data_IF_126744428984
#
_entry.id   IF_126744428984
#
_cell.length_a   1.000
_cell.length_b   1.000
_cell.length_c   1.000
_cell.angle_alpha   90.00
_cell.angle_beta   90.00
_cell.angle_gamma   90.00
#
_symmetry.space_group_name_H-M   'P 1'
#
loop_
_entity.id
_entity.type
_entity.pdbx_description
1 polymer ?
#
# COMPACT_ATOMS: atom_id res chain seq x y z
N UNK A 1 -0.67 -15.94 -9.63
CA UNK A 1 0.36 -15.67 -9.89
C UNK A 1 1.48 -15.16 -8.68
N UNK A 2 1.43 -15.73 -7.76
CA UNK A 2 2.33 -14.77 -6.45
C UNK A 2 3.54 -14.47 -6.67
N UNK A 3 4.09 -13.50 -6.54
CA UNK A 3 5.54 -12.83 -6.99
C UNK A 3 6.31 -13.51 -5.67
N UNK A 4 7.22 -14.49 -5.70
CA UNK A 4 7.71 -15.16 -5.15
C UNK A 4 8.84 -14.24 -4.12
N UNK A 5 8.85 -13.40 -4.73
CA UNK A 5 10.03 -12.43 -3.54
C UNK A 5 9.08 -11.83 -2.62
N UNK A 6 8.31 -11.55 -2.85
CA UNK A 6 6.89 -10.96 -1.95
C UNK A 6 6.54 -12.23 -0.83
N UNK A 7 6.13 -12.76 -1.53
CA UNK A 7 5.85 -13.99 -0.44
C UNK A 7 6.98 -14.68 0.41
N UNK A 8 8.48 -14.66 0.14
CA UNK A 8 9.41 -14.94 0.95
C UNK A 8 9.89 -13.54 1.62
N UNK A 9 9.64 -12.56 1.34
CA UNK A 9 9.61 -11.55 2.70
C UNK A 9 8.44 -11.67 3.61
N UNK A 10 6.94 -11.48 2.95
CA UNK A 10 6.24 -11.55 4.04
C UNK A 10 5.93 -13.10 5.09
N UNK A 11 6.46 -14.12 4.53
CA UNK A 11 7.12 -15.11 5.58
C UNK A 11 7.91 -15.29 6.58
N UNK A 12 9.19 -14.33 6.17
CA UNK A 12 10.16 -14.08 6.77
C UNK A 12 9.88 -13.15 8.01
N UNK A 13 9.03 -12.37 7.92
CA UNK A 13 8.62 -11.65 8.99
C UNK A 13 7.55 -12.15 9.48
N UNK A 14 7.62 -13.04 10.34
CA UNK A 14 6.68 -13.34 11.73
C UNK A 14 5.99 -11.91 12.18
N UNK A 15 4.86 -11.31 11.50
CA UNK A 15 4.32 -10.19 11.81
C UNK A 15 3.13 -10.36 12.36
N UNK A 16 3.37 -10.64 14.27
CA UNK A 16 2.05 -10.26 15.07
C UNK A 16 1.55 -8.83 14.30
N UNK A 17 0.46 -8.66 13.48
CA UNK A 17 -0.82 -7.69 12.87
C UNK A 17 -0.46 -6.31 14.22
N UNK A 18 -0.36 -6.75 15.78
CA UNK A 18 -0.76 -6.37 16.54
C UNK A 18 0.66 -5.48 17.42
N UNK A 19 1.96 -5.69 16.58
CA UNK A 19 3.10 -5.31 17.60
C UNK A 19 4.14 -3.97 16.29
N UNK A 20 3.77 -3.57 15.39
CA UNK A 20 4.18 -2.91 15.29
C UNK A 20 4.12 -2.02 13.74
N UNK A 21 2.91 -2.31 13.73
CA UNK A 21 1.80 -1.82 12.66
C UNK A 21 1.88 -0.63 11.89
N UNK A 22 2.46 0.07 10.96
CA UNK A 22 2.20 0.85 10.18
C UNK A 22 0.40 1.24 9.58
N UNK A 23 -0.19 1.54 10.33
CA UNK A 23 -1.98 1.63 9.71
C UNK A 23 -2.43 2.54 9.34
N UNK A 24 -2.80 2.34 7.79
CA UNK A 24 -3.53 3.41 7.42
C UNK A 24 -4.49 4.20 7.39
N UNK A 25 -4.24 5.40 7.79
CA UNK A 25 -5.52 6.18 8.59
C UNK A 25 -6.12 7.01 7.32
N UNK A 26 -7.40 6.12 6.89
CA UNK A 26 -8.24 6.77 5.76
C UNK A 26 -8.41 8.06 6.03
N UNK A 27 -8.65 9.00 6.92
CA UNK A 27 -8.62 10.65 7.32
C UNK A 27 -7.43 11.12 7.08
N UNK A 28 -6.33 10.55 6.66
CA UNK A 28 -4.70 11.42 6.57
C UNK A 28 -5.03 11.52 4.74
N UNK A 29 -5.84 10.14 4.24
CA UNK A 29 -5.48 9.98 2.54
C UNK A 29 -6.30 11.34 2.29
N UNK A 30 -5.16 12.73 1.42
CA UNK A 30 -5.86 13.77 0.83
C UNK A 30 -5.88 13.51 -0.85
N UNK A 31 -5.93 12.67 -1.60
CA UNK A 31 -6.15 12.25 -3.14
C UNK A 31 -7.47 10.69 -2.92
N UNK A 32 -8.60 11.06 -3.45
CA UNK A 32 -9.32 10.69 -3.35
C UNK A 32 -9.43 9.47 -4.15
N UNK A 33 -8.46 9.25 -4.99
CA UNK A 33 -7.81 8.43 -6.29
C UNK A 33 -7.23 6.94 -5.15
N UNK A 34 -6.41 7.63 -4.60
CA UNK A 34 -6.09 7.19 -3.73
C UNK A 34 -6.38 6.10 -2.53
N UNK A 35 -7.27 6.60 -2.24
CA UNK A 35 -8.43 6.15 -1.19
C UNK A 35 -9.52 5.24 -1.31
N UNK A 36 -10.19 5.47 -2.68
CA UNK A 36 -10.50 4.82 -3.85
C UNK A 36 -9.54 3.31 -4.21
N UNK A 37 -8.87 3.38 -4.51
CA UNK A 37 -7.74 2.16 -4.56
C UNK A 37 -7.57 1.36 -3.17
N UNK A 38 -7.16 2.12 -2.34
CA UNK A 38 -7.12 1.38 -1.11
C UNK A 38 -8.15 0.57 -0.65
N UNK A 39 -9.30 1.10 -1.00
CA UNK A 39 -10.74 0.04 -0.88
C UNK A 39 -11.02 -1.00 -2.15
N UNK A 40 -10.80 -0.56 -3.29
CA UNK A 40 -10.83 -1.09 -3.99
C UNK A 40 -9.83 -2.53 -4.32
N UNK A 41 -9.13 -2.52 -3.96
CA UNK A 41 -7.82 -3.55 -4.35
C UNK A 41 -8.34 -5.17 -3.69
N UNK A 42 -9.54 -4.66 -2.27
CA UNK A 42 -10.15 -6.14 -1.71
C UNK A 42 -11.22 -6.45 -2.63
N UNK A 43 -11.54 -6.03 -3.25
CA UNK A 43 -12.35 -6.01 -4.35
C UNK A 43 -12.02 -7.04 -5.68
N UNK A 44 -10.54 -7.18 -5.90
CA UNK A 44 -9.84 -7.38 -6.77
C UNK A 44 -9.28 -6.56 -8.07
N UNK A 45 -9.55 -5.51 -7.22
CA UNK A 45 -8.95 -4.60 -8.51
C UNK A 45 -7.79 -3.72 -8.67
N UNK A 46 -7.11 -3.62 -9.86
CA UNK A 46 -5.50 -3.40 -9.53
C UNK A 46 -6.11 -1.57 -9.76
N UNK A 47 -5.15 -0.66 -9.20
CA UNK A 47 -5.06 0.37 -9.83
C UNK A 47 -3.67 0.83 -9.95
N UNK A 48 -3.51 1.97 -10.90
CA UNK A 48 -1.88 2.52 -11.44
C UNK A 48 -2.69 4.53 -11.42
N UNK A 49 -2.17 5.18 -10.43
CA UNK A 49 -2.30 6.42 -9.91
C UNK A 49 -1.14 6.78 -10.29
N UNK A 50 -0.83 7.99 -10.84
CA UNK A 50 -0.21 8.75 -11.23
C UNK A 50 -0.18 10.42 -10.73
N UNK A 51 0.89 11.18 -10.13
CA UNK A 51 0.86 12.41 -10.13
C UNK A 51 -0.08 12.52 -8.46
N UNK A 52 -0.14 11.66 -7.61
CA UNK A 52 -0.28 11.11 -6.56
C UNK A 52 0.55 12.11 -5.03
N UNK A 53 -0.49 12.76 -4.65
CA UNK A 53 0.21 14.13 -3.77
C UNK A 53 0.73 13.41 -2.65
N UNK A 54 1.64 13.57 -2.07
CA UNK A 54 1.72 13.11 -0.25
C UNK A 54 1.60 11.67 -0.11
N UNK A 55 1.74 10.46 -0.69
CA UNK A 55 0.77 9.31 -0.13
C UNK A 55 1.61 8.57 0.65
N UNK A 56 2.52 9.08 1.55
CA UNK A 56 3.25 8.34 2.87
C UNK A 56 2.41 9.10 3.81
N UNK A 57 1.53 10.27 3.56
CA UNK A 57 1.08 10.46 4.48
C UNK A 57 0.29 10.15 5.53
N UNK A 58 -0.79 8.80 4.69
CA UNK A 58 -1.80 7.96 5.13
C UNK A 58 -1.32 7.45 6.47
N UNK A 59 -0.28 6.87 6.37
CA UNK A 59 0.30 5.83 7.62
C UNK A 59 0.93 6.69 8.87
N UNK A 60 0.11 5.84 9.90
CA UNK A 60 0.33 6.54 11.53
C UNK A 60 2.18 5.73 11.90
N UNK A 61 2.67 6.80 12.83
CA UNK A 61 4.09 6.16 13.20
C UNK A 61 5.23 6.57 12.11
N UNK A 62 4.99 6.68 10.89
CA UNK A 62 6.38 7.34 10.22
C UNK A 62 6.24 9.34 10.43
N UNK A 63 7.37 9.23 10.62
CA UNK A 63 7.56 10.52 10.70
C UNK A 63 7.88 11.06 9.20
N UNK A 64 7.20 12.15 9.01
CA UNK A 64 7.37 13.18 7.61
C UNK A 64 8.73 12.96 7.14
N UNK A 65 9.36 12.46 6.09
CA UNK A 65 9.92 12.54 5.32
C UNK A 65 9.96 13.38 3.93
N UNK A 66 10.99 13.98 4.49
CA UNK A 66 10.86 15.33 3.95
C UNK A 66 9.89 15.16 3.09
N UNK A 67 9.64 16.54 2.54
CA UNK A 67 8.96 17.47 1.50
C UNK A 67 9.45 17.23 0.31
N UNK A 68 10.72 17.24 -0.34
CA UNK A 68 11.46 16.39 -1.23
C UNK A 68 11.24 15.85 -1.77
N UNK A 69 10.75 14.68 -1.05
CA UNK A 69 10.82 13.50 -1.74
C UNK A 69 9.86 13.38 -2.06
N UNK A 70 8.58 13.28 -1.74
CA UNK A 70 6.88 12.93 -2.01
C UNK A 70 7.21 13.97 -3.10
N UNK A 71 7.38 14.26 -3.96
CA UNK A 71 7.35 15.00 -5.41
C UNK A 71 8.02 13.97 -6.22
N UNK A 72 9.31 12.59 -5.80
CA UNK A 72 9.30 12.53 -6.69
C UNK A 72 9.33 10.77 -6.66
N UNK A 73 8.53 10.40 -5.65
CA UNK A 73 7.32 9.15 -5.79
C UNK A 73 5.66 9.34 -5.60
N UNK A 74 5.32 9.90 -7.09
CA UNK A 74 4.37 10.28 -7.10
C UNK A 74 3.27 9.48 -7.73
N UNK A 75 4.56 8.33 -8.35
CA UNK A 75 3.51 7.08 -8.95
C UNK A 75 3.21 6.03 -7.86
N UNK A 76 1.73 5.11 -7.71
CA UNK A 76 1.69 4.45 -6.88
C UNK A 76 0.82 2.75 -7.98
N UNK A 77 1.12 1.57 -7.75
CA UNK A 77 0.75 0.84 -8.32
C UNK A 77 -0.09 0.05 -6.76
N UNK A 78 -1.34 -0.49 -6.96
CA UNK A 78 -2.10 -0.79 -6.08
C UNK A 78 -2.54 -2.43 -6.74
N UNK A 79 -2.35 -3.57 -6.12
CA UNK A 79 -3.15 -4.81 -6.60
C UNK A 79 -3.37 -5.95 -5.41
N UNK A 80 -3.97 -6.61 -5.80
CA UNK A 80 -4.50 -7.57 -4.64
C UNK A 80 -3.39 -8.77 -4.78
N UNK A 81 -3.30 -9.62 -3.56
CA UNK A 81 -2.93 -10.80 -3.66
C UNK A 81 -4.02 -11.55 -3.19
N UNK A 82 -4.64 -12.76 -3.89
CA UNK A 82 -5.09 -14.08 -3.27
C UNK A 82 -4.33 -14.75 -2.38
N UNK A 83 -4.78 -15.39 -1.63
CA UNK A 83 -4.65 -16.74 -0.99
C UNK A 83 -4.32 -17.98 -1.78
N UNK A 84 -4.42 -19.08 -1.00
CA UNK A 84 -4.12 -20.37 -2.40
C UNK A 84 -5.31 -20.37 -2.38
N UNK A 85 -6.54 -20.45 -2.04
CA UNK A 85 -8.13 -20.96 -2.11
C UNK A 85 -8.94 -19.61 -3.20
N UNK A 86 -7.94 -18.60 -3.59
CA UNK A 86 -8.20 -17.15 -4.49
C UNK A 86 -9.19 -16.16 -3.66
N UNK A 87 -8.92 -16.14 -2.31
CA UNK A 87 -9.46 -15.00 -1.67
C UNK A 87 -8.71 -13.86 -1.68
N UNK A 88 -9.08 -12.83 -1.58
CA UNK A 88 -8.37 -11.76 -1.89
C UNK A 88 -8.10 -11.25 -0.43
N UNK A 89 -6.98 -11.35 0.50
CA UNK A 89 -6.49 -11.52 1.57
C UNK A 89 -5.79 -10.21 1.90
N UNK A 90 -4.83 -9.87 1.12
CA UNK A 90 -3.81 -8.80 0.88
C UNK A 90 -4.06 -7.59 -0.36
N UNK A 91 -3.54 -7.07 0.13
CA UNK A 91 -3.56 -5.53 -0.60
C UNK A 91 -1.87 -5.36 -0.90
N UNK A 92 -1.05 -4.85 -1.84
CA UNK A 92 -0.12 -4.58 -2.36
C UNK A 92 0.20 -2.94 -2.56
N UNK A 93 0.47 -2.63 -2.19
CA UNK A 93 0.74 -0.85 -2.23
C UNK A 93 2.39 -0.29 -2.95
N UNK A 94 2.62 0.15 -4.26
CA UNK A 94 4.10 0.14 -4.40
C UNK A 94 4.49 1.68 -4.88
N UNK A 95 5.39 2.26 -4.28
CA UNK A 95 4.73 3.52 -4.54
C UNK A 95 6.40 3.85 -5.42
N UNK A 96 6.19 4.26 -6.48
CA UNK A 96 7.73 4.48 -7.53
C UNK A 96 8.35 5.74 -7.86
N UNK A 97 9.01 5.99 -8.29
CA UNK A 97 9.70 7.42 -9.08
C UNK A 97 9.38 7.79 -10.14
#
# INVERSE_FOLDING_TARGET
>A
MTNKAFEAETKKRGIDPKKGAACILQHKISDLRLAAAVLGVFAGDTFFLEDVKNPYFMFLGKKQQNTAESDRNNRVVIFPVSADDGEITHGVIVFMP
#
